data_IF_421925183159
#
_entry.id   IF_421925183159
#
_cell.length_a   1.000
_cell.length_b   1.000
_cell.length_c   1.000
_cell.angle_alpha   90.00
_cell.angle_beta   90.00
_cell.angle_gamma   90.00
#
_symmetry.space_group_name_H-M   'P 1'
#
loop_
_entity.id
_entity.type
_entity.pdbx_description
1 polymer ?
#
# COMPACT_ATOMS: atom_id res chain seq x y z
N UNK A 1 6.13 20.13 10.87
CA UNK A 1 5.13 18.86 10.32
C UNK A 1 3.59 19.51 10.02
N UNK A 2 3.01 19.39 11.92
CA UNK A 2 2.10 20.16 11.67
C UNK A 2 1.70 21.24 11.21
N UNK A 3 2.70 22.17 10.90
CA UNK A 3 2.01 23.62 10.69
C UNK A 3 1.97 23.56 9.16
N UNK A 4 2.79 22.24 8.63
CA UNK A 4 2.80 22.43 6.88
C UNK A 4 1.34 21.67 6.65
N UNK A 5 1.18 20.86 7.18
CA UNK A 5 -0.60 19.91 7.01
C UNK A 5 -1.49 21.37 7.53
N UNK A 6 -1.61 21.55 8.79
CA UNK A 6 -2.51 22.51 8.56
C UNK A 6 -2.65 23.61 7.89
N UNK A 7 -1.73 24.34 7.83
CA UNK A 7 -1.71 25.52 6.20
C UNK A 7 -2.22 24.90 4.93
N UNK A 8 -1.68 23.82 4.52
CA UNK A 8 -2.14 23.11 3.55
C UNK A 8 -3.42 22.95 3.40
N UNK A 9 -3.77 21.84 4.21
CA UNK A 9 -5.31 21.79 4.27
C UNK A 9 -6.51 23.12 4.83
N UNK A 10 -6.02 23.84 4.97
CA UNK A 10 -6.46 25.47 5.29
C UNK A 10 -6.97 26.12 4.08
N UNK A 11 -5.50 26.24 3.42
CA UNK A 11 -5.78 26.53 2.40
C UNK A 11 -6.81 25.88 1.06
N UNK A 12 -6.76 25.06 0.86
CA UNK A 12 -7.53 24.12 0.00
C UNK A 12 -8.88 24.08 0.56
N UNK A 13 -9.67 24.47 1.53
CA UNK A 13 -10.41 24.19 2.14
C UNK A 13 -11.40 25.40 2.72
N UNK A 14 -10.76 26.33 3.65
CA UNK A 14 -11.18 27.38 3.73
C UNK A 14 -11.76 28.67 3.38
N UNK A 15 -11.01 28.97 2.40
CA UNK A 15 -11.56 29.85 1.15
C UNK A 15 -12.57 29.45 0.43
N UNK A 16 -12.80 27.80 0.12
CA UNK A 16 -14.14 27.64 -0.63
C UNK A 16 -15.19 27.91 0.27
N UNK A 17 -15.12 27.22 1.95
CA UNK A 17 -16.11 27.84 2.86
C UNK A 17 -16.69 29.85 3.01
N UNK A 18 -15.33 30.58 2.92
CA UNK A 18 -15.56 32.16 2.32
C UNK A 18 -16.56 32.15 1.63
N UNK A 19 -15.87 31.65 0.34
CA UNK A 19 -16.48 32.47 -0.78
C UNK A 19 -18.04 31.72 -0.87
N UNK A 20 -18.14 30.61 -0.49
CA UNK A 20 -19.95 29.99 -0.27
C UNK A 20 -20.52 30.54 0.35
N UNK A 21 -20.26 31.07 1.45
CA UNK A 21 -20.98 32.14 3.09
C UNK A 21 -20.82 33.11 2.08
N UNK A 22 -20.68 33.75 1.51
CA UNK A 22 -20.52 35.25 0.66
C UNK A 22 -21.69 35.41 -0.53
N UNK A 23 -21.63 34.05 -0.96
CA UNK A 23 -22.19 33.57 -2.64
C UNK A 23 -23.80 33.37 -1.82
N UNK A 24 -23.95 32.70 -0.61
CA UNK A 24 -25.17 32.10 0.40
C UNK A 24 -25.15 30.61 -0.33
N UNK A 25 -24.12 29.85 -0.92
CA UNK A 25 -24.09 28.91 -1.40
C UNK A 25 -23.92 27.55 -0.21
N UNK A 26 -23.69 28.02 1.12
CA UNK A 26 -22.78 27.44 1.99
C UNK A 26 -23.91 26.10 2.66
N UNK A 27 -24.99 27.09 2.83
CA UNK A 27 -26.09 25.77 3.74
C UNK A 27 -26.97 25.76 2.54
N UNK A 28 -27.50 26.39 1.87
CA UNK A 28 -29.09 26.35 1.13
C UNK A 28 -28.70 26.88 -0.43
N UNK A 29 -29.72 27.55 -0.88
CA UNK A 29 -29.56 28.27 -2.21
C UNK A 29 -29.16 27.64 -3.55
N UNK A 30 -28.55 26.23 -3.44
CA UNK A 30 -28.74 25.39 -4.70
C UNK A 30 -28.86 23.89 -4.43
N UNK A 31 -28.97 23.12 -5.23
CA UNK A 31 -29.44 21.82 -5.33
C UNK A 31 -28.47 20.82 -4.12
N UNK A 32 -26.75 21.36 -4.15
CA UNK A 32 -26.06 21.02 -3.40
C UNK A 32 -24.80 21.63 -2.74
N UNK A 33 -25.45 22.44 -1.36
CA UNK A 33 -24.15 23.38 -0.58
C UNK A 33 -23.64 22.65 -0.15
N UNK A 34 -22.47 23.58 -0.16
CA UNK A 34 -21.21 23.22 0.34
C UNK A 34 -20.73 22.75 1.67
N UNK A 35 -21.98 22.79 2.72
CA UNK A 35 -21.73 21.91 3.80
C UNK A 35 -21.97 20.13 3.51
N UNK A 36 -22.84 20.58 2.77
CA UNK A 36 -23.90 19.38 2.24
C UNK A 36 -22.91 18.01 1.81
N UNK A 37 -21.90 18.73 0.99
CA UNK A 37 -20.60 18.03 -0.07
C UNK A 37 -19.97 17.13 0.95
N UNK A 38 -19.99 16.05 0.96
CA UNK A 38 -19.38 14.79 1.47
C UNK A 38 -18.28 15.09 0.64
N UNK A 39 -17.98 14.69 -0.69
CA UNK A 39 -16.88 14.41 -1.60
C UNK A 39 -15.58 15.66 -1.09
N UNK A 40 -15.99 16.81 -0.77
CA UNK A 40 -15.27 18.29 -0.08
C UNK A 40 -14.16 17.73 1.10
N UNK A 41 -15.77 17.21 2.06
CA UNK A 41 -14.59 17.07 3.21
C UNK A 41 -13.70 15.58 3.14
N UNK A 42 -14.24 14.81 2.13
CA UNK A 42 -13.32 13.44 2.23
C UNK A 42 -12.04 13.91 1.47
N UNK A 43 -11.79 14.78 0.74
CA UNK A 43 -10.96 15.24 0.05
C UNK A 43 -10.08 16.19 0.41
N UNK A 44 -10.42 17.23 0.76
CA UNK A 44 -9.57 18.42 1.55
C UNK A 44 -9.33 18.62 2.81
N UNK A 45 -10.28 17.71 3.84
CA UNK A 45 -10.16 17.76 5.36
C UNK A 45 -9.55 16.82 5.63
N UNK A 46 -9.85 15.50 4.90
CA UNK A 46 -9.13 13.72 5.50
C UNK A 46 -7.94 13.22 4.32
N UNK A 47 -8.42 13.49 3.38
CA UNK A 47 -7.23 12.86 1.94
C UNK A 47 -6.03 13.93 2.24
N UNK A 48 -5.93 15.31 2.18
CA UNK A 48 -4.94 15.90 2.22
C UNK A 48 -4.02 15.93 3.20
N UNK A 49 -4.45 15.90 4.65
CA UNK A 49 -3.76 15.44 6.05
C UNK A 49 -3.17 14.82 6.05
N UNK A 50 -3.99 13.39 5.16
CA UNK A 50 -3.67 12.05 5.40
C UNK A 50 -2.14 11.73 4.62
N UNK A 51 -2.81 12.61 2.93
CA UNK A 51 -1.47 12.43 2.39
C UNK A 51 0.08 12.98 2.39
N UNK A 52 -0.61 13.91 3.35
CA UNK A 52 0.64 14.97 4.18
C UNK A 52 1.59 14.30 4.82
N UNK A 53 0.83 13.44 6.13
CA UNK A 53 1.45 12.61 6.75
C UNK A 53 1.89 11.16 6.48
N UNK A 54 1.38 11.03 5.66
CA UNK A 54 2.30 9.68 5.02
C UNK A 54 3.26 10.17 4.71
N UNK A 55 3.88 11.37 4.20
CA UNK A 55 5.27 11.68 3.40
C UNK A 55 6.20 10.97 4.68
N UNK A 56 6.17 11.41 5.93
CA UNK A 56 6.90 11.25 7.06
C UNK A 56 6.51 10.18 7.19
N UNK A 57 5.57 9.32 7.03
CA UNK A 57 5.98 7.54 7.86
C UNK A 57 6.38 7.27 6.72
N UNK A 58 6.27 6.90 5.68
CA UNK A 58 6.74 6.19 4.73
C UNK A 58 8.26 6.92 4.29
N UNK A 59 8.37 7.97 4.96
CA UNK A 59 10.13 8.37 4.57
C UNK A 59 10.85 7.55 5.50
N UNK A 60 10.01 7.80 6.94
CA UNK A 60 11.43 7.00 8.19
C UNK A 60 11.14 5.61 8.29
N UNK A 61 9.67 4.88 7.56
CA UNK A 61 9.95 4.16 7.50
C UNK A 61 10.53 3.37 6.27
N UNK A 62 10.73 3.73 5.05
CA UNK A 62 11.53 2.96 4.02
C UNK A 62 12.89 3.33 4.65
N UNK A 63 13.53 4.14 4.95
CA UNK A 63 14.78 3.80 5.34
C UNK A 63 15.35 2.98 6.14
N UNK A 64 14.46 2.30 7.02
CA UNK A 64 14.72 1.45 7.81
C UNK A 64 14.65 -0.03 6.93
N UNK A 65 13.95 0.12 6.14
CA UNK A 65 13.74 -1.36 5.15
C UNK A 65 15.02 -1.58 4.07
N UNK A 66 15.51 -0.12 3.69
CA UNK A 66 16.55 -0.20 2.92
C UNK A 66 17.93 -0.52 3.80
N UNK A 67 17.74 0.04 5.22
CA UNK A 67 19.31 -0.38 5.79
C UNK A 67 19.13 -1.85 6.27
N UNK A 68 17.52 -2.42 6.47
CA UNK A 68 17.57 -4.21 6.62
C UNK A 68 18.10 -4.65 5.43
N UNK A 69 18.42 -4.27 4.06
CA UNK A 69 19.21 -5.09 3.01
C UNK A 69 20.62 -5.09 3.37
N UNK A 70 20.93 -3.90 3.88
CA UNK A 70 22.50 -3.84 4.74
C UNK A 70 22.86 -4.52 5.58
N UNK A 71 22.09 -4.66 6.84
CA UNK A 71 21.97 -4.75 8.17
C UNK A 71 22.47 -6.74 7.93
N UNK A 72 20.95 -7.01 7.28
CA UNK A 72 20.87 -8.67 6.84
C UNK A 72 21.94 -9.35 6.25
N UNK A 73 22.78 -8.50 5.62
CA UNK A 73 23.65 -8.77 4.44
C UNK A 73 22.97 -9.39 3.32
N UNK A 74 21.82 -9.01 2.96
CA UNK A 74 21.25 -9.97 1.82
C UNK A 74 21.77 -9.20 0.43
N UNK A 75 22.26 -8.31 0.41
CA UNK A 75 23.26 -7.70 -0.92
C UNK A 75 24.32 -8.21 -0.74
N UNK A 76 24.84 -9.10 -1.62
CA UNK A 76 26.55 -9.55 -1.94
C UNK A 76 27.12 -8.87 -1.65
N UNK A 77 28.67 -8.97 -0.93
CA UNK A 77 28.99 -8.02 -0.82
C UNK A 77 30.15 -7.09 -2.57
N UNK A 78 30.01 -8.01 -2.80
CA UNK A 78 30.25 -7.83 -4.87
C UNK A 78 29.15 -6.78 -4.99
N UNK A 79 28.05 -6.65 -4.88
CA UNK A 79 27.11 -6.01 -5.40
C UNK A 79 26.48 -4.72 -4.51
N UNK A 80 27.27 -4.69 -3.27
CA UNK A 80 26.69 -3.45 -2.96
C UNK A 80 27.10 -1.99 -3.71
N UNK A 81 28.17 -1.42 -4.44
CA UNK A 81 28.24 -0.48 -4.88
C UNK A 81 27.41 0.10 -5.84
N UNK A 82 26.32 -1.04 -6.48
CA UNK A 82 25.83 -0.89 -7.76
C UNK A 82 24.13 -0.92 -6.87
N UNK A 83 24.15 -1.57 -5.75
CA UNK A 83 22.97 -1.40 -4.59
C UNK A 83 23.04 0.15 -3.62
N UNK A 84 24.10 0.43 -3.72
CA UNK A 84 24.41 2.16 -3.12
C UNK A 84 24.21 3.12 -4.94
N UNK A 85 24.57 2.84 -5.89
CA UNK A 85 24.13 3.48 -6.85
C UNK A 85 22.56 3.49 -7.08
N UNK A 86 21.97 2.66 -6.98
CA UNK A 86 20.42 2.29 -7.14
C UNK A 86 19.72 2.99 -6.21
N UNK A 87 20.25 2.99 -4.76
CA UNK A 87 19.68 3.96 -3.81
C UNK A 87 19.97 5.38 -4.29
N UNK A 88 21.29 5.43 -4.58
CA UNK A 88 21.14 7.34 -5.10
C UNK A 88 20.76 7.27 -5.92
N UNK A 89 20.28 7.22 -7.14
CA UNK A 89 19.75 7.25 -8.59
C UNK A 89 18.53 7.46 -7.61
N UNK A 90 17.81 7.13 -7.12
CA UNK A 90 16.03 6.88 -6.26
C UNK A 90 16.14 8.59 -5.27
N UNK A 91 17.44 8.50 -4.57
CA UNK A 91 17.38 9.51 -3.56
C UNK A 91 16.95 10.98 -5.36
N UNK A 92 18.28 10.82 -6.09
CA UNK A 92 18.17 11.93 -6.84
C UNK A 92 16.80 12.32 -7.16
N UNK A 93 16.06 11.21 -7.90
CA UNK A 93 14.49 11.44 -8.58
C UNK A 93 13.84 11.90 -7.99
N UNK A 94 13.59 11.67 -6.51
CA UNK A 94 13.09 11.95 -5.08
C UNK A 94 13.12 13.54 -4.81
N UNK A 95 14.12 13.78 -4.92
CA UNK A 95 14.99 15.07 -4.59
C UNK A 95 15.11 16.15 -5.77
N UNK A 96 14.29 16.00 -6.93
CA UNK A 96 14.49 16.64 -7.96
C UNK A 96 13.71 18.02 -7.93
N UNK A 97 14.08 18.81 -7.97
CA UNK A 97 13.00 20.15 -8.18
C UNK A 97 12.61 19.84 -9.31
N UNK A 98 13.39 19.50 -11.00
CA UNK A 98 12.69 19.47 -11.91
C UNK A 98 11.63 19.05 -12.37
N UNK A 99 11.57 17.91 -11.32
CA UNK A 99 10.36 16.81 -11.53
C UNK A 99 9.41 17.32 -10.75
N UNK A 100 9.37 18.06 -9.76
CA UNK A 100 8.48 18.74 -8.86
C UNK A 100 8.02 20.09 -9.53
N UNK A 101 8.72 21.05 -10.50
CA UNK A 101 8.18 21.44 -11.05
C UNK A 101 7.66 20.92 -12.54
N UNK A 102 8.48 20.24 -13.31
CA UNK A 102 7.58 19.21 -14.45
C UNK A 102 5.83 18.71 -13.73
N UNK A 103 5.80 18.62 -12.86
CA UNK A 103 4.13 17.60 -11.69
C UNK A 103 3.57 18.68 -11.85
N UNK A 104 3.91 20.27 -11.40
CA UNK A 104 3.51 21.33 -10.72
C UNK A 104 2.84 21.96 -12.63
N UNK A 105 3.39 21.84 -13.34
CA UNK A 105 2.90 22.16 -14.87
C UNK A 105 1.97 20.96 -15.13
N UNK A 106 2.52 19.68 -15.38
CA UNK A 106 1.43 18.37 -15.82
C UNK A 106 0.47 19.12 -14.71
N UNK A 107 0.04 19.16 -13.12
CA UNK A 107 -1.84 19.92 -12.94
C UNK A 107 -2.08 20.86 -13.98
N UNK A 108 -1.72 21.65 -13.78
CA UNK A 108 -2.35 22.92 -14.90
C UNK A 108 -2.49 22.99 -16.48
N UNK A 109 -1.65 21.81 -16.70
CA UNK A 109 -2.46 21.28 -17.64
C UNK A 109 -3.39 20.67 -18.29
N UNK A 110 -3.60 19.07 -17.18
CA UNK A 110 -4.33 18.50 -17.74
C UNK A 110 -5.39 19.06 -16.21
N UNK A 111 -5.13 19.91 -15.15
CA UNK A 111 -6.75 19.72 -14.47
C UNK A 111 -7.72 20.52 -15.75
N UNK A 112 -7.49 21.50 -16.44
CA UNK A 112 -8.91 22.07 -17.30
C UNK A 112 -9.45 20.79 -18.04
N UNK A 113 -8.31 19.95 -18.72
CA UNK A 113 -8.98 18.71 -19.82
C UNK A 113 -10.01 17.82 -18.89
N UNK A 114 -9.28 17.40 -17.86
CA UNK A 114 -10.20 16.61 -17.22
C UNK A 114 -11.31 17.08 -16.43
N UNK A 115 -11.77 18.35 -15.84
CA UNK A 115 -12.34 19.17 -15.58
C UNK A 115 -13.72 19.26 -16.75
N UNK A 116 -13.23 19.22 -17.70
CA UNK A 116 -14.40 19.64 -18.73
C UNK A 116 -14.77 17.98 -19.00
N UNK A 117 -13.85 16.94 -19.03
CA UNK A 117 -14.56 16.01 -19.77
C UNK A 117 -15.53 14.78 -18.77
N UNK A 118 -14.92 15.12 -17.58
CA UNK A 118 -15.18 13.98 -16.26
C UNK A 118 -16.26 14.63 -15.37
N UNK A 119 -16.51 15.99 -14.94
CA UNK A 119 -16.92 16.56 -13.59
C UNK A 119 -18.17 17.25 -14.02
N UNK A 120 -18.44 17.36 -15.05
CA UNK A 120 -19.79 18.49 -15.37
C UNK A 120 -21.25 17.69 -14.71
N UNK A 121 -21.17 18.24 -13.36
CA UNK A 121 -22.87 17.47 -13.00
C UNK A 121 -23.68 18.25 -13.47
N UNK A 122 -24.69 17.86 -14.26
CA UNK A 122 -25.98 18.64 -15.06
C UNK A 122 -27.24 19.57 -13.91
N UNK A 123 -26.27 19.93 -12.84
CA UNK A 123 -26.78 20.34 -11.64
C UNK A 123 -26.62 21.68 -10.85
N UNK A 124 -27.30 22.35 -10.32
CA UNK A 124 -26.48 23.71 -9.73
C UNK A 124 -25.79 23.22 -8.61
N UNK A 125 -24.03 23.41 -8.29
CA UNK A 125 -23.13 22.99 -7.23
C UNK A 125 -23.11 24.59 -6.47
N UNK A 126 -22.45 24.36 -5.68
CA UNK A 126 -21.44 25.39 -4.57
C UNK A 126 -20.74 25.56 -5.45
N UNK A 127 -19.94 25.01 -6.23
CA UNK A 127 -18.88 25.60 -7.50
C UNK A 127 -19.25 26.16 -8.80
N UNK A 128 -20.43 25.39 -9.48
CA UNK A 128 -20.76 25.70 -10.69
C UNK A 128 -22.53 26.04 -11.19
N UNK A 129 -22.99 27.00 -11.56
CA UNK A 129 -24.67 26.74 -11.85
C UNK A 129 -24.24 27.02 -13.56
N UNK A 130 -25.46 26.03 -12.86
CA UNK A 130 -26.29 25.75 -15.02
C UNK A 130 -26.84 27.04 -15.69
N UNK A 131 -26.67 27.62 -16.13
CA UNK A 131 -27.61 28.61 -16.59
C UNK A 131 -27.53 28.15 -18.20
N UNK A 132 -28.83 28.23 -18.94
CA UNK A 132 -29.30 28.28 -20.43
C UNK A 132 -28.09 27.35 -21.08
N UNK A 133 -27.53 25.91 -20.83
CA UNK A 133 -26.75 25.36 -21.12
C UNK A 133 -25.19 25.61 -21.00
N UNK A 134 -24.87 26.86 -20.27
CA UNK A 134 -23.49 27.50 -20.12
C UNK A 134 -23.59 26.70 -18.48
N UNK A 135 -21.71 26.12 -18.11
CA UNK A 135 -21.56 26.54 -16.72
C UNK A 135 -20.81 27.39 -16.52
N UNK A 136 -21.42 28.76 -15.53
CA UNK A 136 -20.72 29.58 -14.98
C UNK A 136 -20.35 28.88 -13.39
N UNK A 137 -18.96 28.94 -13.50
CA UNK A 137 -18.06 28.98 -12.17
C UNK A 137 -18.69 29.80 -11.25
N UNK A 138 -18.80 29.43 -10.05
CA UNK A 138 -18.64 30.43 -9.11
C UNK A 138 -17.73 31.28 -8.53
N UNK A 139 -18.04 32.28 -7.92
CA UNK A 139 -16.12 32.39 -6.93
C UNK A 139 -15.48 31.43 -6.51
N UNK A 140 -16.36 30.35 -5.81
CA UNK A 140 -15.93 29.60 -4.76
C UNK A 140 -15.57 28.46 -6.05
N UNK A 141 -15.81 27.83 -7.37
CA UNK A 141 -15.73 27.04 -8.55
C UNK A 141 -14.34 27.96 -8.80
N UNK A 142 -14.00 28.71 -9.06
CA UNK A 142 -12.83 29.74 -9.59
C UNK A 142 -11.58 28.67 -9.26
N UNK A 143 -11.78 29.29 -7.82
CA UNK A 143 -10.78 28.94 -5.88
C UNK A 143 -10.66 27.17 -6.02
N UNK A 144 -11.75 26.83 -6.29
CA UNK A 144 -11.87 25.03 -6.34
C UNK A 144 -10.93 24.31 -7.75
N UNK A 145 -11.07 24.90 -9.30
CA UNK A 145 -10.80 24.90 -9.98
C UNK A 145 -8.53 25.13 -10.18
N UNK A 146 -8.50 26.45 -9.91
CA UNK A 146 -7.05 26.73 -9.77
C UNK A 146 -6.28 26.78 -8.57
N UNK A 147 -6.86 26.26 -7.34
CA UNK A 147 -5.99 26.32 -5.97
C UNK A 147 -6.66 24.67 -5.35
N UNK A 148 -7.45 24.61 -5.18
CA UNK A 148 -8.06 23.69 -3.97
C UNK A 148 -7.79 22.03 -5.28
N UNK A 149 -7.93 21.96 -6.33
CA UNK A 149 -7.70 20.94 -7.25
C UNK A 149 -6.26 20.59 -7.19
N UNK A 150 -5.83 21.74 -8.15
CA UNK A 150 -4.15 21.81 -7.89
C UNK A 150 -3.66 20.98 -6.97
N UNK A 151 -3.75 21.41 -5.91
CA UNK A 151 -2.97 21.24 -4.97
C UNK A 151 -3.14 19.73 -4.46
N UNK A 152 -3.99 19.35 -4.41
CA UNK A 152 -4.89 18.01 -4.62
C UNK A 152 -4.15 16.79 -5.30
N UNK A 153 -4.24 17.46 -6.69
CA UNK A 153 -4.14 16.36 -8.30
C UNK A 153 -2.20 16.48 -7.96
N UNK A 154 -1.87 17.96 -7.76
CA UNK A 154 -0.02 17.57 -7.16
C UNK A 154 0.22 16.97 -6.04
N UNK A 155 -0.05 16.75 -4.84
CA UNK A 155 0.35 15.45 -3.85
C UNK A 155 0.01 14.10 -4.43
N UNK A 156 -1.28 13.82 -5.20
CA UNK A 156 -2.00 12.62 -5.65
C UNK A 156 -0.56 12.03 -6.48
N UNK A 157 -0.21 13.26 -7.60
CA UNK A 157 0.95 12.91 -8.52
C UNK A 157 2.08 12.77 -8.18
N UNK A 158 2.83 13.12 -6.63
CA UNK A 158 3.51 13.44 -6.15
C UNK A 158 3.86 12.49 -5.48
N UNK A 159 3.04 10.93 -4.94
CA UNK A 159 2.93 9.91 -3.88
C UNK A 159 3.03 8.94 -4.96
N UNK A 160 2.20 9.03 -6.43
CA UNK A 160 2.52 8.04 -7.94
C UNK A 160 3.82 8.25 -8.11
N UNK A 161 4.63 9.40 -8.21
CA UNK A 161 5.79 9.46 -8.63
C UNK A 161 6.78 8.85 -7.80
N UNK A 162 6.50 9.01 -6.50
CA UNK A 162 7.16 8.32 -5.00
C UNK A 162 6.95 6.69 -5.06
N UNK A 163 6.21 6.33 -5.77
CA UNK A 163 5.36 4.77 -5.65
C UNK A 163 6.42 4.66 -6.66
N UNK A 164 6.57 4.98 -7.82
CA UNK A 164 7.00 4.94 -9.48
C UNK A 164 9.16 4.46 -8.95
N UNK A 165 9.05 5.63 -7.86
CA UNK A 165 10.65 4.93 -7.83
C UNK A 165 11.15 4.09 -6.88
N UNK A 166 9.71 4.32 -5.96
CA UNK A 166 10.39 2.79 -5.13
C UNK A 166 10.29 1.45 -5.84
N UNK A 167 8.95 1.32 -6.67
CA UNK A 167 9.03 -0.11 -7.39
C UNK A 167 10.45 -0.12 -8.46
N UNK A 168 10.49 1.03 -9.12
CA UNK A 168 11.85 1.01 -9.87
C UNK A 168 13.09 0.64 -8.88
N UNK A 169 13.48 0.82 -7.96
CA UNK A 169 14.33 0.56 -6.67
C UNK A 169 14.70 -1.12 -6.54
N UNK A 170 12.74 -1.22 -5.68
CA UNK A 170 12.97 -2.88 -6.09
C UNK A 170 13.19 -3.72 -7.12
N UNK A 171 12.69 -3.08 -8.29
CA UNK A 171 13.22 -4.08 -9.19
C UNK A 171 14.50 -4.08 -9.28
N UNK A 172 15.54 -2.79 -9.47
CA UNK A 172 17.03 -3.12 -9.12
C UNK A 172 17.20 -4.04 -8.96
N UNK A 173 16.79 -3.82 -7.31
CA UNK A 173 17.46 -4.73 -6.03
C UNK A 173 17.16 -6.23 -6.51
N UNK A 174 16.35 -6.48 -7.38
CA UNK A 174 16.10 -7.89 -7.56
C UNK A 174 16.58 -8.46 -8.50
N UNK A 175 17.15 -7.86 -9.07
CA UNK A 175 18.36 -7.78 -10.16
C UNK A 175 19.48 -8.04 -10.48
N UNK A 176 20.37 -7.79 -8.73
CA UNK A 176 21.44 -8.21 -7.84
C UNK A 176 21.54 -9.72 -7.37
N UNK A 177 22.62 -9.84 -7.31
CA UNK A 177 22.74 -11.37 -6.59
C UNK A 177 22.48 -11.09 -5.26
N UNK A 178 21.73 -11.71 -4.50
CA UNK A 178 20.98 -11.64 -3.33
C UNK A 178 20.97 -12.94 -2.60
N UNK A 179 21.69 -12.72 -1.54
CA UNK A 179 22.45 -14.21 -0.61
C UNK A 179 21.02 -14.58 0.01
N UNK A 180 20.01 -15.13 -0.52
CA UNK A 180 19.14 -15.62 0.07
C UNK A 180 18.73 -16.95 0.78
N UNK A 181 18.97 -17.14 2.61
CA UNK A 181 19.21 -17.90 3.12
C UNK A 181 17.70 -18.93 3.25
N UNK A 182 17.19 -19.73 2.53
CA UNK A 182 16.13 -20.56 2.83
C UNK A 182 15.46 -21.30 4.12
N UNK A 183 16.90 -21.32 4.93
CA UNK A 183 16.74 -22.17 6.19
C UNK A 183 16.51 -20.65 7.10
N UNK A 184 16.03 -19.86 6.12
CA UNK A 184 15.79 -17.98 7.61
C UNK A 184 14.38 -18.62 7.80
N UNK A 185 14.24 -18.01 9.46
CA UNK A 185 13.23 -18.62 10.03
C UNK A 185 12.20 -17.49 9.69
N UNK A 186 12.00 -16.42 8.75
CA UNK A 186 10.80 -15.84 8.30
C UNK A 186 10.41 -16.41 6.59
N UNK A 187 10.59 -18.21 6.75
CA UNK A 187 10.23 -18.54 5.66
C UNK A 187 9.88 -17.98 4.04
N UNK A 188 10.93 -16.54 4.20
CA UNK A 188 11.22 -15.65 3.14
C UNK A 188 12.54 -15.39 2.42
N UNK A 189 13.26 -16.12 2.52
CA UNK A 189 14.46 -15.81 2.64
C UNK A 189 15.30 -15.50 3.01
N UNK A 190 15.21 -14.45 4.46
CA UNK A 190 15.57 -13.32 5.28
C UNK A 190 14.81 -12.14 4.34
N UNK A 191 13.72 -11.91 3.42
CA UNK A 191 13.47 -10.89 3.21
C UNK A 191 11.83 -10.88 3.70
N UNK A 192 11.71 -11.64 4.71
CA UNK A 192 10.45 -11.24 5.33
C UNK A 192 10.14 -9.88 6.04
N UNK A 193 11.13 -8.87 5.89
CA UNK A 193 10.85 -7.28 6.73
C UNK A 193 10.45 -6.68 5.46
N UNK A 194 10.25 -7.10 4.16
CA UNK A 194 10.11 -6.47 3.15
C UNK A 194 8.44 -6.54 2.63
N UNK A 195 7.04 -7.48 3.56
CA UNK A 195 6.29 -7.83 3.94
C UNK A 195 5.80 -6.63 4.95
N UNK A 196 6.83 -6.31 5.33
CA UNK A 196 6.20 -5.53 6.71
C UNK A 196 6.01 -4.03 6.26
N UNK A 197 7.34 -3.81 4.68
CA UNK A 197 7.24 -2.66 4.13
C UNK A 197 5.86 -2.06 3.95
N UNK A 198 4.98 -2.99 3.21
CA UNK A 198 3.65 -2.63 2.77
C UNK A 198 2.71 -1.65 3.60
N UNK A 199 3.16 -1.65 4.95
CA UNK A 199 2.19 -1.21 5.85
C UNK A 199 2.70 0.48 5.97
N UNK A 200 4.15 1.17 5.79
CA UNK A 200 4.26 2.16 5.45
C UNK A 200 3.87 2.88 4.24
N UNK A 201 2.83 2.45 3.50
CA UNK A 201 1.97 2.82 2.42
C UNK A 201 0.47 2.85 2.96
N UNK A 202 -0.31 2.16 3.84
CA UNK A 202 -1.18 2.13 5.01
C UNK A 202 -1.93 3.71 4.92
N UNK A 203 -1.05 4.79 5.59
CA UNK A 203 -1.54 6.19 5.24
C UNK A 203 -2.35 7.11 3.74
N UNK A 204 -1.48 6.35 2.89
CA UNK A 204 -1.36 6.61 1.49
C UNK A 204 -2.91 5.71 1.44
N UNK A 205 -2.57 4.36 1.07
CA UNK A 205 -3.77 3.78 0.92
C UNK A 205 -5.37 4.02 1.70
N UNK A 206 -5.32 4.62 2.67
CA UNK A 206 -6.30 5.31 3.60
C UNK A 206 -6.60 6.36 2.86
N UNK A 207 -6.07 7.29 2.36
CA UNK A 207 -6.12 8.79 1.43
C UNK A 207 -7.17 8.47 0.26
N UNK A 208 -5.85 7.45 -0.52
CA UNK A 208 -7.12 7.20 -1.50
C UNK A 208 -8.74 6.21 -1.98
N UNK A 209 -8.20 5.48 -0.49
CA UNK A 209 -9.86 4.57 -0.22
C UNK A 209 -10.81 6.06 0.29
N UNK A 210 -10.44 7.01 0.89
CA UNK A 210 -11.27 8.23 1.42
C UNK A 210 -11.66 8.58 0.26
N UNK A 211 -10.84 8.95 -0.50
CA UNK A 211 -11.08 9.97 -1.51
C UNK A 211 -12.71 9.49 -2.04
N UNK A 212 -12.05 8.01 -2.78
CA UNK A 212 -12.76 7.27 -4.08
C UNK A 212 -14.45 6.86 -2.66
N UNK A 213 -14.29 6.63 -1.46
CA UNK A 213 -15.17 6.60 -0.95
C UNK A 213 -16.23 7.77 -0.53
N UNK A 214 -15.76 9.28 -0.92
CA UNK A 214 -16.30 10.20 -0.77
C UNK A 214 -17.38 10.28 -1.94
N UNK A 215 -16.48 9.59 -3.21
CA UNK A 215 -17.26 10.36 -4.28
C UNK A 215 -18.44 9.36 -3.93
N UNK A 216 -18.16 8.02 -4.56
CA UNK A 216 -19.03 6.77 -4.23
C UNK A 216 -20.39 7.06 -3.38
N UNK A 217 -20.31 7.88 -1.87
CA UNK A 217 -21.31 8.28 -0.69
C UNK A 217 -21.86 9.43 -1.32
N UNK A 218 -20.89 10.12 -1.70
CA UNK A 218 -21.97 11.42 -2.93
C UNK A 218 -22.48 10.95 -3.55
N UNK A 219 -22.41 10.27 -4.06
CA UNK A 219 -23.35 9.92 -5.73
C UNK A 219 -24.76 9.08 -5.08
N UNK A 220 -24.61 8.31 -3.89
CA UNK A 220 -25.62 7.43 -3.04
C UNK A 220 -26.30 8.73 -2.52
N UNK A 221 -26.00 9.69 -1.71
CA UNK A 221 -26.70 10.36 -1.15
C UNK A 221 -27.71 11.34 -2.45
N UNK A 222 -27.22 11.62 -3.64
CA UNK A 222 -27.43 12.33 -4.18
C UNK A 222 -29.02 11.87 -4.81
N UNK A 223 -28.56 10.25 -4.92
CA UNK A 223 -29.47 9.58 -5.68
C UNK A 223 -29.46 9.49 -6.59
N UNK A 224 -27.85 9.39 -7.22
CA UNK A 224 -27.65 9.05 -8.52
C UNK A 224 -26.83 7.73 -9.23
N UNK A 225 -27.07 6.88 -7.65
CA UNK A 225 -26.88 5.54 -8.30
C UNK A 225 -26.99 5.03 -6.56
N UNK A 226 -26.96 3.75 -6.45
CA UNK A 226 -27.52 2.50 -5.27
C UNK A 226 -26.26 2.21 -5.18
N UNK A 227 -25.51 1.85 -3.47
CA UNK A 227 -24.45 1.38 -3.02
C UNK A 227 -24.16 -0.08 -2.92
N UNK A 228 -25.51 -0.84 -3.75
CA UNK A 228 -25.35 -2.10 -4.76
C UNK A 228 -24.79 -2.35 -5.73
N UNK A 229 -24.78 -0.88 -6.83
CA UNK A 229 -24.45 -1.15 -7.65
C UNK A 229 -22.70 -0.51 -7.69
N UNK A 230 -22.46 -0.18 -6.90
CA UNK A 230 -20.70 0.07 -6.91
C UNK A 230 -19.76 -0.86 -6.20
N UNK A 231 -20.72 -2.00 -5.99
CA UNK A 231 -19.59 -3.01 -4.80
C UNK A 231 -18.68 -3.40 -6.10
N UNK A 232 -18.63 -3.79 -7.05
CA UNK A 232 -17.97 -4.19 -7.95
C UNK A 232 -17.00 -3.12 -8.49
N UNK A 233 -17.20 -1.63 -8.77
CA UNK A 233 -16.06 -0.97 -8.63
C UNK A 233 -15.30 -0.57 -7.54
N UNK A 234 -15.68 -0.93 -6.16
CA UNK A 234 -15.21 -0.91 -5.00
C UNK A 234 -14.23 -2.04 -4.94
N UNK A 235 -14.54 -3.43 -5.36
CA UNK A 235 -13.75 -4.18 -5.58
C UNK A 235 -12.67 -4.21 -5.85
N UNK A 236 -13.35 -3.31 -7.62
CA UNK A 236 -12.24 -3.17 -8.76
C UNK A 236 -10.76 -2.44 -8.12
N UNK A 237 -11.33 -1.15 -7.07
CA UNK A 237 -10.39 -0.05 -6.76
C UNK A 237 -9.70 -0.44 -5.20
N UNK A 238 -10.41 -1.43 -4.30
CA UNK A 238 -9.66 -1.83 -3.36
C UNK A 238 -8.15 -2.80 -3.77
N UNK A 239 -8.89 -3.37 -5.24
CA UNK A 239 -7.61 -4.71 -5.54
C UNK A 239 -6.76 -3.83 -5.96
N UNK A 240 -6.95 -2.61 -7.13
CA UNK A 240 -6.02 -1.66 -7.83
C UNK A 240 -5.00 -1.20 -6.59
N UNK A 241 -5.54 -0.70 -5.75
CA UNK A 241 -5.15 0.14 -4.42
C UNK A 241 -3.85 -0.89 -3.48
N UNK A 242 -4.55 -1.88 -3.83
CA UNK A 242 -3.29 -3.34 -2.43
C UNK A 242 -2.35 -3.83 -3.60
N UNK A 243 -2.90 -3.85 -5.03
CA UNK A 243 -1.91 -4.28 -6.36
C UNK A 243 -0.63 -3.32 -6.71
N UNK A 244 -1.09 -1.95 -6.30
CA UNK A 244 0.13 -1.03 -6.56
C UNK A 244 1.33 -0.73 -5.58
N UNK A 245 1.00 -1.88 -3.79
CA UNK A 245 1.68 -1.85 -2.73
C UNK A 245 2.51 -2.83 -3.24
N UNK A 246 1.66 -3.97 -3.12
CA UNK A 246 2.37 -5.79 -3.24
C UNK A 246 2.92 -6.16 -4.79
N UNK A 247 2.38 -5.21 -5.77
CA UNK A 247 3.02 -5.27 -6.68
C UNK A 247 4.59 -5.26 -7.07
N UNK A 248 5.10 -4.24 -6.42
CA UNK A 248 6.67 -4.69 -6.56
C UNK A 248 7.39 -5.79 -6.02
N UNK A 249 6.31 -6.26 -4.62
CA UNK A 249 7.39 -7.36 -3.62
C UNK A 249 7.23 -8.54 -4.87
N UNK A 250 6.40 -8.72 -6.00
CA UNK A 250 6.67 -9.75 -6.79
C UNK A 250 7.91 -10.15 -7.77
N UNK A 251 8.89 -8.66 -7.71
CA UNK A 251 10.18 -8.81 -8.46
C UNK A 251 11.07 -9.61 -7.52
N UNK A 252 10.60 -10.45 -6.51
CA UNK A 252 11.92 -11.26 -5.34
C UNK A 252 11.07 -12.46 -5.86
N UNK A 253 10.29 -12.70 -6.61
CA UNK A 253 9.41 -13.63 -6.69
C UNK A 253 10.47 -15.11 -7.26
N UNK A 254 11.05 -14.80 -8.42
CA UNK A 254 12.21 -15.32 -8.75
C UNK A 254 13.37 -16.17 -8.29
N UNK A 255 13.77 -14.81 -7.25
CA UNK A 255 14.83 -15.00 -6.72
C UNK A 255 14.84 -16.15 -5.41
N UNK A 256 13.77 -16.07 -4.71
CA UNK A 256 13.28 -16.89 -3.98
C UNK A 256 12.77 -18.61 -4.22
N UNK A 257 12.09 -17.99 -5.38
CA UNK A 257 11.69 -19.55 -6.19
C UNK A 257 13.35 -20.83 -6.36
N UNK A 258 14.21 -19.51 -6.95
CA UNK A 258 15.63 -20.13 -7.21
C UNK A 258 16.39 -20.59 -5.68
N UNK A 259 16.55 -19.86 -5.20
CA UNK A 259 16.76 -20.19 -3.72
C UNK A 259 16.37 -21.38 -2.95
N UNK A 260 15.36 -21.30 -3.13
CA UNK A 260 14.08 -22.48 -2.63
C UNK A 260 14.45 -23.98 -3.53
N UNK A 261 14.38 -24.08 -4.63
CA UNK A 261 15.17 -25.05 -5.36
C UNK A 261 16.62 -25.90 -4.95
N UNK A 262 17.89 -24.46 -4.82
CA UNK A 262 18.91 -24.88 -4.67
C UNK A 262 19.26 -25.43 -3.29
N UNK A 263 18.48 -24.59 -2.21
CA UNK A 263 18.65 -25.30 -1.04
C UNK A 263 17.75 -26.73 -1.04
N UNK A 264 16.76 -26.94 -1.60
CA UNK A 264 16.04 -28.41 -1.47
C UNK A 264 16.72 -29.11 -1.84
N UNK A 265 17.99 -28.82 -3.03
CA UNK A 265 18.69 -30.14 -3.61
C UNK A 265 19.86 -30.39 -2.77
N UNK A 266 20.30 -28.97 -2.22
CA UNK A 266 22.13 -29.30 -1.14
C UNK A 266 21.03 -30.02 0.35
N UNK A 267 19.77 -29.73 1.13
CA UNK A 267 19.67 -30.17 2.06
C UNK A 267 19.27 -31.59 1.85
N UNK A 268 18.61 -31.83 0.56
CA UNK A 268 18.13 -33.16 0.34
C UNK A 268 19.38 -34.26 0.22
N UNK A 269 20.49 -33.83 -0.19
CA UNK A 269 21.85 -34.58 -0.37
C UNK A 269 22.30 -34.62 1.13
N UNK A 270 22.37 -33.74 1.83
CA UNK A 270 22.82 -33.94 3.19
C UNK A 270 21.93 -34.66 3.99
N UNK A 271 20.66 -34.40 4.13
CA UNK A 271 19.38 -35.40 4.98
C UNK A 271 19.87 -36.70 4.26
N UNK A 272 19.54 -37.36 3.34
CA UNK A 272 20.03 -38.58 2.74
C UNK A 272 21.23 -39.08 3.33
N UNK A 273 22.48 -38.37 3.05
CA UNK A 273 23.68 -38.73 3.77
C UNK A 273 23.77 -39.47 5.08
N UNK A 274 22.95 -37.93 6.06
CA UNK A 274 22.77 -38.19 7.18
C UNK A 274 21.69 -39.25 7.84
N UNK A 275 20.84 -39.82 6.87
CA UNK A 275 19.83 -40.52 7.27
C UNK A 275 20.68 -42.10 7.26
N UNK A 276 21.08 -42.06 6.14
CA UNK A 276 21.79 -43.61 5.53
C UNK A 276 23.20 -44.18 6.71
N UNK A 277 23.74 -42.71 7.30
CA UNK A 277 24.69 -42.56 8.16
C UNK A 277 24.19 -43.43 9.40
N UNK A 278 22.81 -42.92 9.80
CA UNK A 278 22.18 -42.86 11.69
C UNK A 278 21.85 -44.52 11.01
N UNK A 279 20.88 -45.12 9.99
CA UNK A 279 20.69 -46.12 9.68
C UNK A 279 21.71 -47.50 9.79
N UNK A 280 22.99 -46.80 9.23
CA UNK A 280 23.99 -47.93 9.27
C UNK A 280 24.36 -47.78 11.13
N UNK A 281 24.46 -47.24 11.96
CA UNK A 281 25.02 -47.14 12.86
C UNK A 281 24.09 -47.56 14.05
N UNK A 282 22.52 -47.35 14.01
CA UNK A 282 21.84 -47.38 14.91
C UNK A 282 20.60 -48.71 14.45
N UNK A 283 20.44 -49.16 13.43
CA UNK A 283 19.32 -49.68 12.84
C UNK A 283 20.29 -51.11 12.47
N UNK A 284 21.33 -51.34 11.41
CA UNK A 284 22.47 -52.05 11.10
C UNK A 284 23.09 -53.05 12.06
N UNK A 285 23.50 -52.78 13.20
CA UNK A 285 23.94 -52.98 14.24
C UNK A 285 25.68 -53.07 14.52
N UNK A 286 25.78 -52.07 14.13
CA UNK A 286 27.25 -51.61 14.31
C UNK A 286 27.17 -51.51 16.59
N UNK A 287 28.04 -52.36 17.15
CA UNK A 287 27.56 -52.47 18.88
C UNK A 287 28.03 -51.14 19.20
N UNK A 288 26.93 -50.51 19.98
CA UNK A 288 27.35 -49.17 20.81
C UNK A 288 27.78 -49.85 21.98
N UNK A 289 28.92 -49.36 22.65
CA UNK A 289 29.44 -49.27 23.92
C UNK A 289 28.01 -48.98 24.62
N UNK A 290 27.85 -49.95 25.06
CA UNK A 290 26.36 -49.98 25.95
C UNK A 290 25.84 -48.99 26.87
N UNK A 291 26.53 -48.09 26.90
CA UNK A 291 25.75 -46.55 28.01
C UNK A 291 25.31 -45.51 26.91
N UNK A 292 25.74 -45.73 25.86
CA UNK A 292 25.39 -44.28 24.86
C UNK A 292 23.82 -43.82 24.14
N UNK A 293 22.79 -44.91 24.41
CA UNK A 293 21.11 -45.03 24.23
C UNK A 293 20.94 -43.78 24.51
N UNK A 294 21.83 -43.55 25.77
CA UNK A 294 20.11 -42.28 26.06
C UNK A 294 21.41 -40.81 26.21
N UNK A 295 21.12 -40.06 25.56
CA UNK A 295 21.69 -38.54 25.73
C UNK A 295 22.43 -38.46 24.61
N UNK A 296 22.46 -39.68 23.27
CA UNK A 296 23.14 -39.28 21.92
C UNK A 296 22.87 -37.83 20.82
N UNK A 297 23.58 -37.23 20.67
CA UNK A 297 23.75 -36.21 19.49
C UNK A 297 23.40 -36.55 18.59
N UNK A 298 22.98 -37.78 18.02
CA UNK A 298 22.64 -37.93 16.73
C UNK A 298 21.25 -38.57 16.59
N UNK A 299 20.27 -38.57 17.69
CA UNK A 299 19.00 -38.37 17.89
C UNK A 299 18.45 -37.18 17.75
N UNK A 300 19.16 -36.36 18.34
CA UNK A 300 18.84 -34.80 18.74
C UNK A 300 19.54 -34.23 17.29
N UNK A 301 20.21 -34.54 16.54
CA UNK A 301 20.72 -34.26 15.49
C UNK A 301 19.69 -34.26 14.07
N UNK A 302 19.25 -35.63 14.33
CA UNK A 302 18.05 -36.27 13.50
C UNK A 302 17.19 -35.00 13.67
N UNK A 303 15.94 -35.10 14.60
CA UNK A 303 15.13 -34.29 14.88
C UNK A 303 15.79 -32.61 14.46
N UNK A 304 16.35 -32.45 14.49
CA UNK A 304 16.99 -31.02 13.78
C UNK A 304 16.80 -30.63 12.62
N UNK A 305 17.36 -32.06 11.62
CA UNK A 305 17.33 -32.01 10.33
C UNK A 305 16.19 -32.06 9.81
N UNK A 306 14.35 -32.85 10.71
CA UNK A 306 13.50 -32.96 10.17
C UNK A 306 12.84 -31.51 10.60
N UNK A 307 13.40 -30.67 11.81
CA UNK A 307 12.74 -28.84 11.56
C UNK A 307 13.03 -28.09 10.63
N UNK A 308 15.00 -28.22 10.19
CA UNK A 308 14.81 -27.60 9.22
C UNK A 308 14.89 -27.83 8.07
N UNK A 309 14.19 -29.28 7.40
CA UNK A 309 13.06 -29.73 6.61
C UNK A 309 11.86 -28.75 6.46
N UNK A 310 11.12 -29.13 7.94
CA UNK A 310 9.91 -27.82 7.69
C UNK A 310 9.74 -26.34 7.13
N UNK A 311 11.19 -26.01 7.87
CA UNK A 311 11.30 -24.41 7.29
C UNK A 311 11.40 -24.28 6.05
N UNK A 312 12.14 -25.47 5.20
CA UNK A 312 12.40 -25.06 4.42
C UNK A 312 11.31 -25.61 3.14
N UNK A 313 10.64 -26.41 3.84
CA UNK A 313 9.38 -27.24 2.52
C UNK A 313 8.65 -25.97 2.72
N UNK A 314 8.62 -24.81 3.95
CA UNK A 314 7.80 -24.12 4.34
C UNK A 314 7.99 -22.60 3.79
N UNK A 315 9.57 -22.78 3.09
CA UNK A 315 9.66 -21.71 2.15
C UNK A 315 8.50 -20.76 1.38
N UNK A 316 8.52 -19.18 0.99
CA UNK A 316 7.25 -18.88 0.74
C UNK A 316 7.73 -18.48 -1.01
N UNK A 317 7.58 -18.61 -1.92
CA UNK A 317 7.69 -17.96 -2.97
C UNK A 317 7.47 -16.55 -3.25
N UNK A 318 6.95 -15.96 -2.33
CA UNK A 318 6.65 -14.06 -2.49
C UNK A 318 6.91 -13.51 -0.63
N UNK A 319 7.70 -12.63 -0.60
CA UNK A 319 8.00 -12.20 0.43
C UNK A 319 6.98 -11.44 1.87
N UNK A 320 5.55 -11.49 1.73
CA UNK A 320 4.65 -11.53 2.44
C UNK A 320 3.71 -12.73 2.52
N UNK A 321 3.04 -12.54 3.27
CA UNK A 321 2.15 -13.59 4.20
C UNK A 321 0.85 -13.00 3.64
N UNK A 322 -0.39 -14.25 3.51
CA UNK A 322 -1.88 -13.89 3.86
C UNK A 322 -2.39 -12.56 4.58
N UNK A 323 -1.84 -12.77 5.90
CA UNK A 323 -2.07 -11.99 7.18
C UNK A 323 -1.72 -10.10 6.74
N UNK A 324 -0.92 -10.21 6.13
CA UNK A 324 -0.20 -8.97 6.07
C UNK A 324 -1.20 -8.74 4.24
N UNK A 325 -1.45 -9.44 3.64
CA UNK A 325 -2.22 -9.07 2.48
C UNK A 325 -3.65 -8.82 3.00
N UNK A 326 -4.55 -9.57 3.74
CA UNK A 326 -5.63 -9.45 4.68
C UNK A 326 -5.91 -8.49 5.33
N UNK A 327 -5.00 -7.78 6.13
CA UNK A 327 -4.45 -6.72 6.98
C UNK A 327 -4.63 -5.30 5.69
N UNK A 328 -3.94 -5.54 4.56
CA UNK A 328 -3.98 -4.77 3.68
C UNK A 328 -5.28 -4.00 3.51
N UNK A 329 -5.96 -5.50 2.36
CA UNK A 329 -7.24 -5.20 2.01
C UNK A 329 -8.21 -4.49 3.22
N UNK A 330 -8.48 -5.08 4.63
CA UNK A 330 -9.06 -4.57 5.58
C UNK A 330 -8.99 -3.05 5.90
N UNK A 331 -7.65 -2.34 6.14
CA UNK A 331 -7.10 -1.46 5.82
C UNK A 331 -7.64 -0.38 4.72
N UNK A 332 -7.18 -0.55 3.38
CA UNK A 332 -7.51 0.05 2.40
C UNK A 332 -9.28 -0.35 2.15
N UNK A 333 -10.25 -1.53 2.74
CA UNK A 333 -11.78 -0.84 2.50
C UNK A 333 -12.58 -0.23 3.54
N UNK A 334 -11.25 -0.31 4.84
CA UNK A 334 -12.24 0.84 6.41
C UNK A 334 -13.08 1.69 5.60
N UNK A 335 -12.46 2.45 4.70
CA UNK A 335 -12.67 4.25 4.60
C UNK A 335 -14.74 3.45 3.74
N UNK A 336 -14.66 2.42 3.64
CA UNK A 336 -16.30 2.39 2.39
C UNK A 336 -16.69 1.86 3.40
N UNK A 337 -16.85 1.72 4.72
CA UNK A 337 -17.61 0.79 5.71
C UNK A 337 -18.57 2.24 6.01
N UNK A 338 -18.56 3.36 6.01
CA UNK A 338 -20.20 4.35 6.06
C UNK A 338 -21.15 3.64 5.27
N UNK A 339 -20.15 3.45 3.93
CA UNK A 339 -21.59 3.05 2.88
C UNK A 339 -21.98 1.62 3.15
N UNK A 340 -21.48 0.64 3.63
CA UNK A 340 -22.51 -0.11 4.33
C UNK A 340 -23.48 -0.10 4.71
N UNK A 341 -23.06 0.46 6.14
CA UNK A 341 -24.59 1.44 6.80
C UNK A 341 -26.00 2.40 5.95
N UNK A 342 -25.76 2.30 4.99
CA UNK A 342 -26.82 2.40 3.57
C UNK A 342 -27.68 1.83 3.79
N UNK A 343 -26.77 0.37 3.73
CA UNK A 343 -28.04 -0.42 2.80
C UNK A 343 -28.40 -1.36 4.29
N UNK A 344 -27.44 -1.64 5.02
CA UNK A 344 -27.27 -2.33 5.79
C UNK A 344 -27.66 -1.86 7.60
N UNK A 345 -28.39 -1.80 8.09
CA UNK A 345 -28.42 -1.50 9.13
C UNK A 345 -27.19 -1.87 10.45
N UNK A 346 -26.89 -0.85 11.41
CA UNK A 346 -25.73 -1.26 12.08
C UNK A 346 -25.73 -2.90 13.21
N UNK A 347 -27.15 -2.58 13.82
CA UNK A 347 -27.33 -4.28 14.30
C UNK A 347 -27.73 -5.00 13.53
N UNK A 348 -27.81 -5.19 12.28
CA UNK A 348 -27.59 -6.03 11.51
C UNK A 348 -26.41 -6.77 10.92
N UNK A 349 -25.72 -5.72 11.14
CA UNK A 349 -24.27 -5.78 10.64
C UNK A 349 -23.23 -6.39 11.85
N UNK A 350 -23.70 -5.90 12.42
CA UNK A 350 -22.79 -6.75 14.29
C UNK A 350 -23.40 -8.21 14.24
N UNK A 351 -24.40 -8.50 14.00
CA UNK A 351 -25.41 -9.80 14.30
C UNK A 351 -24.46 -10.47 13.38
N UNK A 352 -24.66 -10.59 12.27
CA UNK A 352 -23.99 -10.98 10.84
C UNK A 352 -22.34 -11.16 11.04
N UNK A 353 -21.64 -10.09 11.94
CA UNK A 353 -20.21 -10.34 12.11
C UNK A 353 -19.89 -11.27 12.53
N UNK A 354 -20.85 -11.71 14.38
CA UNK A 354 -20.46 -12.20 14.99
C UNK A 354 -20.74 -13.53 14.58
N UNK A 355 -22.10 -13.91 14.00
CA UNK A 355 -22.38 -14.96 13.40
C UNK A 355 -21.25 -15.98 12.48
N UNK A 356 -20.34 -14.72 11.82
CA UNK A 356 -19.46 -15.40 11.30
C UNK A 356 -18.06 -15.75 11.97
N UNK A 357 -17.81 -15.14 13.13
CA UNK A 357 -16.64 -15.93 14.15
C UNK A 357 -17.35 -16.52 14.95
N UNK A 358 -18.14 -16.74 15.11
CA UNK A 358 -18.32 -18.44 15.46
C UNK A 358 -18.54 -19.31 14.33
#
# INVERSE_FOLDING_TARGET
MLRRVLVITALAWLPLLALSLVEGHAVGGVAVPFLADVEAYARFLIAIPILLVAELVVHQRLWRIVDEFRERDIVALSSRPRFDEALAAAMRLRNSTIVEVALLILVFVLGPVLWKNGLALHVDTWYARVDAGRSELTGAGVWLAHASIPIFQFLLLRWYFRLAIWWRFLWQVSRLPLDLKALHPDRAGGLGFLGDSVFAFAPLLVAQSVLLSGIVFSRVLTGTGTATEFQGEIALLVTFLVAQIIGPLLFFTSGLGQARRRAMHEFGMLATAYARDFERRWMQGAPPEADVLLGSADIQSLADLASSSDILSGMRSVPFDWRTLFRLVVATSAPFFPLVLTVIPFVELVRRVLEMMM
#
